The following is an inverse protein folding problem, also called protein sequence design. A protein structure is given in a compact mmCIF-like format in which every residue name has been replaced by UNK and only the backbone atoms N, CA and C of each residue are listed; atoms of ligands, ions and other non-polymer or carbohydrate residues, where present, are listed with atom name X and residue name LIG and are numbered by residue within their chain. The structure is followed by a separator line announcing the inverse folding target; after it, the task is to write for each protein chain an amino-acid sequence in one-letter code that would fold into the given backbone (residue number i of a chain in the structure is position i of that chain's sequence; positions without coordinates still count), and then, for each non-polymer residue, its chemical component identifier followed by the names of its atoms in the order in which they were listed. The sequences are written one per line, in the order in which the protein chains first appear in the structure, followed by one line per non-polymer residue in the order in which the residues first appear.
data_IF_688693852062
#
_entry.id   IF_688693852062
#
_cell.length_a   1.000
_cell.length_b   1.000
_cell.length_c   1.000
_cell.angle_alpha   90.00
_cell.angle_beta   90.00
_cell.angle_gamma   90.00
#
_symmetry.space_group_name_H-M   'P 1'
#
loop_
_entity.id
_entity.type
_entity.pdbx_description
1 polymer ?
#
# COMPACT_ATOMS: atom_id res chain seq x y z
N UNK A 1 4.44 24.10 -0.23
CA UNK A 1 5.35 23.40 0.76
C UNK A 1 4.68 23.97 2.22
N UNK A 2 3.79 23.30 3.09
CA UNK A 2 3.36 24.10 4.27
C UNK A 2 3.84 23.83 5.56
N UNK A 3 4.38 24.80 5.75
CA UNK A 3 5.44 25.34 7.01
C UNK A 3 4.66 24.48 8.08
N UNK A 4 5.16 23.36 8.37
CA UNK A 4 4.69 22.68 9.96
C UNK A 4 5.36 23.93 10.82
N UNK A 5 4.23 24.53 11.85
CA UNK A 5 4.81 25.50 12.89
C UNK A 5 5.89 24.47 13.98
N UNK A 6 7.34 24.69 13.96
CA UNK A 6 7.61 24.32 14.77
C UNK A 6 7.54 24.32 16.56
N UNK A 7 7.01 23.77 17.05
CA UNK A 7 6.73 23.39 18.86
C UNK A 7 7.76 23.67 19.74
N UNK A 8 8.81 23.96 19.41
CA UNK A 8 9.87 24.18 20.28
C UNK A 8 10.41 25.10 20.65
N UNK A 9 10.43 26.31 19.67
CA UNK A 9 10.93 27.52 19.41
C UNK A 9 10.52 28.79 20.49
N UNK A 10 9.20 28.84 20.17
CA UNK A 10 8.32 29.93 20.99
C UNK A 10 7.91 30.51 22.14
N UNK A 11 7.73 31.78 22.80
CA UNK A 11 7.67 32.06 23.94
C UNK A 11 5.53 31.63 24.03
N UNK A 12 5.86 30.54 25.47
CA UNK A 12 4.73 29.66 25.47
C UNK A 12 3.03 31.04 25.56
N UNK A 13 3.35 32.07 25.95
CA UNK A 13 2.05 33.11 26.07
C UNK A 13 1.12 32.91 24.79
N UNK A 14 2.05 32.88 23.45
CA UNK A 14 1.21 33.13 21.98
C UNK A 14 0.48 31.79 22.04
N UNK A 15 0.70 30.66 22.22
CA UNK A 15 -0.04 29.38 22.31
C UNK A 15 -1.04 29.19 23.17
N UNK A 16 -1.63 29.88 24.04
CA UNK A 16 -2.69 30.01 25.23
C UNK A 16 -3.53 31.16 24.23
N UNK A 17 -4.47 30.36 23.77
CA UNK A 17 -6.00 31.64 23.42
C UNK A 17 -7.05 31.17 24.79
N UNK A 18 -7.34 32.46 25.34
CA UNK A 18 -8.58 32.56 26.37
C UNK A 18 -9.53 32.28 25.86
N UNK A 19 -10.77 31.98 26.23
CA UNK A 19 -11.95 31.19 26.27
C UNK A 19 -12.23 32.91 25.62
N UNK A 20 -12.59 33.63 26.48
CA UNK A 20 -12.97 35.08 25.13
C UNK A 20 -12.70 35.37 23.79
N UNK A 21 -11.20 35.22 24.18
CA UNK A 21 -10.57 34.67 22.29
C UNK A 21 -11.40 33.99 21.55
N UNK A 22 -11.24 32.72 22.01
CA UNK A 22 -12.61 31.71 21.27
C UNK A 22 -13.69 32.74 20.87
N UNK A 23 -14.59 32.81 21.46
CA UNK A 23 -15.94 33.48 22.05
C UNK A 23 -15.94 34.52 20.80
N UNK A 24 -15.34 35.62 20.80
CA UNK A 24 -15.46 36.72 20.52
C UNK A 24 -14.77 36.30 18.22
N UNK A 25 -13.74 35.51 18.28
CA UNK A 25 -13.10 34.63 16.85
C UNK A 25 -14.61 33.82 16.15
N UNK A 26 -15.64 33.20 16.90
CA UNK A 26 -16.53 32.44 16.72
C UNK A 26 -17.53 33.95 16.35
N UNK A 27 -18.30 34.48 16.96
CA UNK A 27 -19.10 35.49 16.70
C UNK A 27 -18.19 36.23 15.33
N UNK A 28 -17.18 36.52 15.39
CA UNK A 28 -16.63 37.64 13.77
C UNK A 28 -16.93 36.39 12.83
N UNK A 29 -16.65 35.06 12.99
CA UNK A 29 -16.97 34.08 11.81
C UNK A 29 -18.45 34.38 11.71
N UNK A 30 -19.25 34.21 12.58
CA UNK A 30 -20.76 33.95 12.50
C UNK A 30 -21.40 35.45 11.83
N UNK A 31 -20.70 36.54 12.15
CA UNK A 31 -21.13 37.72 11.38
C UNK A 31 -20.81 37.64 9.69
N UNK A 32 -19.52 37.36 9.22
CA UNK A 32 -18.80 37.45 8.19
C UNK A 32 -19.71 36.09 7.14
N UNK A 33 -20.16 35.11 7.84
CA UNK A 33 -20.76 34.35 7.38
C UNK A 33 -22.13 34.79 7.19
N UNK A 34 -22.81 35.64 8.03
CA UNK A 34 -24.34 35.89 7.98
C UNK A 34 -24.17 37.26 6.71
N UNK A 35 -23.07 37.76 6.63
CA UNK A 35 -22.85 38.78 5.90
C UNK A 35 -22.97 38.04 4.37
N UNK A 36 -21.96 37.27 4.51
CA UNK A 36 -21.77 36.93 2.93
C UNK A 36 -23.13 36.01 2.26
N UNK A 37 -24.24 35.44 3.01
CA UNK A 37 -25.29 35.29 2.92
C UNK A 37 -26.39 35.96 2.45
N UNK A 38 -26.48 36.96 2.86
CA UNK A 38 -27.10 38.42 3.09
C UNK A 38 -26.64 39.19 1.88
N UNK A 39 -25.27 38.74 1.35
CA UNK A 39 -24.94 39.56 -0.43
C UNK A 39 -25.60 38.24 -1.74
N UNK A 40 -25.69 37.02 -1.47
CA UNK A 40 -26.30 36.26 -1.93
C UNK A 40 -27.71 36.17 -1.83
N UNK A 41 -28.00 36.78 -1.34
CA UNK A 41 -29.80 37.28 -1.48
C UNK A 41 -30.25 35.66 -0.84
N UNK A 42 -29.21 34.87 0.16
CA UNK A 42 -30.39 33.59 0.72
C UNK A 42 -30.33 33.65 2.02
N UNK A 43 -31.48 33.06 2.45
CA UNK A 43 -31.32 32.83 3.71
C UNK A 43 -29.68 31.69 4.34
N UNK A 44 -29.23 32.23 5.31
CA UNK A 44 -27.87 31.07 5.81
C UNK A 44 -28.85 30.04 6.46
N UNK A 45 -28.11 28.53 5.72
CA UNK A 45 -28.67 27.52 6.13
C UNK A 45 -28.09 27.50 7.71
N UNK A 46 -29.31 26.73 8.89
CA UNK A 46 -29.34 26.83 10.16
C UNK A 46 -27.98 26.26 10.49
N UNK A 47 -27.47 26.76 11.69
CA UNK A 47 -26.15 26.51 12.22
C UNK A 47 -26.22 25.23 12.50
N UNK A 48 -24.67 24.54 12.07
CA UNK A 48 -24.64 23.11 12.48
C UNK A 48 -24.59 23.19 14.08
N UNK A 49 -25.04 22.23 14.28
CA UNK A 49 -25.54 21.69 16.11
C UNK A 49 -23.68 21.41 15.93
N UNK A 50 -23.27 22.40 17.02
CA UNK A 50 -21.89 22.37 18.11
C UNK A 50 -22.01 20.54 17.98
N UNK A 51 -20.98 19.59 17.40
CA UNK A 51 -20.71 17.93 17.70
C UNK A 51 -21.23 18.26 19.11
N UNK A 52 -22.62 16.91 19.61
CA UNK A 52 -22.49 16.75 20.79
C UNK A 52 -21.04 16.50 21.88
N UNK A 53 -20.99 16.68 22.63
CA UNK A 53 -19.51 16.57 23.90
C UNK A 53 -19.67 15.29 24.31
N UNK A 54 -18.64 14.47 23.18
CA UNK A 54 -17.60 13.53 23.26
C UNK A 54 -17.66 12.88 24.66
N UNK A 55 -18.46 11.98 25.41
CA UNK A 55 -17.75 11.36 26.77
C UNK A 55 -16.52 10.31 26.81
N UNK A 56 -16.37 10.31 25.74
CA UNK A 56 -15.13 9.55 25.44
C UNK A 56 -14.23 10.03 25.54
N UNK A 57 -12.70 9.11 26.54
CA UNK A 57 -11.20 10.01 26.92
C UNK A 57 -10.92 10.29 25.97
N UNK A 58 -10.07 11.49 25.91
CA UNK A 58 -8.99 11.81 24.97
C UNK A 58 -8.10 10.98 24.53
N UNK A 59 -8.06 9.70 25.17
CA UNK A 59 -6.63 8.98 24.65
C UNK A 59 -7.62 8.19 23.92
N UNK A 60 -8.80 7.61 23.70
CA UNK A 60 -10.19 7.08 23.19
C UNK A 60 -10.37 7.88 22.19
N UNK A 61 -10.07 9.11 22.07
CA UNK A 61 -10.28 9.93 21.00
C UNK A 61 -8.68 9.67 19.58
N UNK A 62 -7.70 10.10 19.99
CA UNK A 62 -6.82 9.73 19.88
C UNK A 62 -6.36 8.22 19.03
N UNK A 63 -6.58 7.38 19.78
CA UNK A 63 -6.63 5.88 19.24
C UNK A 63 -7.18 5.80 18.19
N UNK A 64 -8.57 6.06 18.11
CA UNK A 64 -9.35 6.41 17.10
C UNK A 64 -9.52 7.24 15.99
N UNK A 65 -8.50 8.24 15.76
CA UNK A 65 -7.73 8.93 14.67
C UNK A 65 -6.68 8.89 14.02
N UNK A 66 -5.61 8.03 15.23
CA UNK A 66 -4.48 7.19 14.75
C UNK A 66 -5.28 5.78 13.67
N UNK A 67 -5.69 5.24 14.26
CA UNK A 67 -6.52 3.98 13.85
C UNK A 67 -6.79 4.68 12.14
N UNK A 68 -7.83 5.44 12.40
CA UNK A 68 -8.76 6.06 11.33
C UNK A 68 -7.31 6.67 10.03
N UNK A 69 -6.66 7.20 10.35
CA UNK A 69 -5.72 7.75 9.58
C UNK A 69 -4.44 6.68 8.74
N UNK A 70 -4.42 5.36 9.65
CA UNK A 70 -3.63 4.36 9.22
C UNK A 70 -4.22 3.29 8.33
N UNK A 71 -5.51 3.35 8.95
CA UNK A 71 -6.81 2.42 8.10
C UNK A 71 -6.65 2.82 6.29
N UNK A 72 -6.73 4.54 6.29
CA UNK A 72 -7.41 4.87 5.21
C UNK A 72 -5.86 4.91 4.53
N UNK A 73 -4.38 5.16 5.24
CA UNK A 73 -3.56 5.03 4.48
C UNK A 73 -2.96 3.73 3.86
N UNK A 74 -3.38 2.30 4.59
CA UNK A 74 -3.21 1.37 4.42
C UNK A 74 -4.18 1.16 3.24
N UNK A 75 -5.50 1.39 2.91
CA UNK A 75 -6.37 1.67 1.76
C UNK A 75 -5.96 2.10 1.27
N UNK A 76 -5.11 3.10 0.91
CA UNK A 76 -4.97 3.97 -0.02
C UNK A 76 -3.71 3.52 -0.92
N UNK A 77 -2.61 2.31 0.33
CA UNK A 77 -1.46 2.06 -0.32
C UNK A 77 -1.68 0.29 -0.77
N UNK A 78 -2.70 0.27 -0.27
CA UNK A 78 -3.14 -1.18 -0.57
C UNK A 78 -2.75 -1.85 -1.95
N UNK A 79 -3.27 -1.30 -3.08
CA UNK A 79 -3.32 -1.31 -4.28
C UNK A 79 -2.32 -0.89 -4.73
N UNK A 80 -1.57 0.20 -4.01
CA UNK A 80 -0.24 0.20 -4.53
C UNK A 80 0.87 -0.96 -4.34
N UNK A 81 0.46 -0.96 -3.49
CA UNK A 81 1.69 -2.29 -2.65
C UNK A 81 1.11 -3.97 -3.64
N UNK A 82 0.35 -3.87 -4.16
CA UNK A 82 0.57 -5.19 -5.08
C UNK A 82 0.86 -5.47 -6.45
N UNK A 83 0.99 -3.78 -7.02
CA UNK A 83 1.41 -3.62 -8.60
C UNK A 83 2.61 -2.28 -8.32
N UNK A 84 3.59 -2.89 -7.43
CA UNK A 84 5.24 -2.42 -7.54
C UNK A 84 5.96 -2.65 -8.80
N UNK A 85 6.88 -1.68 -9.67
CA UNK A 85 7.45 -2.35 -10.07
C UNK A 85 8.90 -3.46 -9.69
N UNK A 86 9.04 -3.84 -10.69
CA UNK A 86 10.56 -5.31 -10.31
C UNK A 86 11.75 -4.22 -9.78
N UNK A 87 12.58 -4.66 -8.66
CA UNK A 87 13.82 -4.11 -8.54
C UNK A 87 14.62 -4.79 -9.43
N UNK A 88 15.79 -3.95 -10.05
CA UNK A 88 16.98 -4.40 -10.96
C UNK A 88 17.61 -6.10 -10.28
N UNK A 89 17.73 -6.36 -8.37
CA UNK A 89 17.60 -7.32 -8.28
C UNK A 89 17.07 -8.80 -8.71
N UNK A 90 15.72 -8.22 -8.49
CA UNK A 90 14.54 -9.14 -8.23
C UNK A 90 14.91 -9.57 -9.81
N UNK A 91 14.75 -8.52 -10.83
CA UNK A 91 14.91 -9.01 -12.35
C UNK A 91 16.36 -10.17 -12.48
N UNK A 92 16.90 -9.26 -12.01
CA UNK A 92 18.44 -10.83 -12.23
C UNK A 92 18.43 -11.76 -11.35
N UNK A 93 17.54 -11.99 -9.82
CA UNK A 93 17.12 -13.52 -9.58
C UNK A 93 16.06 -14.25 -10.43
N UNK A 94 14.70 -13.65 -10.92
CA UNK A 94 14.26 -14.19 -12.07
C UNK A 94 14.69 -14.36 -13.04
N UNK A 95 15.87 -14.18 -14.04
CA UNK A 95 17.02 -14.79 -14.94
C UNK A 95 17.72 -15.49 -14.48
N UNK A 96 18.14 -15.60 -12.90
CA UNK A 96 18.83 -16.85 -12.43
C UNK A 96 17.59 -18.00 -12.33
N UNK A 97 16.91 -17.65 -12.10
CA UNK A 97 15.72 -18.60 -12.11
C UNK A 97 15.31 -19.53 -12.78
N UNK A 98 15.47 -18.64 -14.17
CA UNK A 98 14.81 -19.12 -15.79
C UNK A 98 15.88 -20.25 -15.73
N UNK A 99 17.19 -19.77 -16.06
CA UNK A 99 18.26 -20.10 -16.42
C UNK A 99 18.37 -21.54 -15.75
N UNK A 100 18.31 -21.24 -14.44
CA UNK A 100 18.55 -22.84 -13.82
C UNK A 100 17.27 -23.74 -13.94
N UNK A 101 15.89 -23.90 -14.10
CA UNK A 101 15.31 -24.15 -14.88
C UNK A 101 15.27 -24.77 -16.35
N UNK A 102 15.95 -24.17 -17.06
CA UNK A 102 16.22 -24.31 -18.35
C UNK A 102 17.27 -25.16 -18.62
N UNK A 103 18.40 -25.62 -17.42
CA UNK A 103 19.31 -25.99 -17.19
C UNK A 103 18.79 -27.81 -16.60
N UNK A 104 17.87 -28.04 -15.82
CA UNK A 104 17.32 -29.05 -15.41
C UNK A 104 16.42 -29.36 -16.26
N UNK A 105 15.78 -29.23 -17.04
CA UNK A 105 15.19 -29.38 -18.25
C UNK A 105 16.01 -30.46 -19.04
N UNK A 106 16.80 -29.58 -19.48
CA UNK A 106 17.88 -29.57 -20.58
C UNK A 106 18.72 -31.07 -20.13
N UNK A 107 19.52 -30.79 -19.06
CA UNK A 107 19.60 -32.31 -18.33
C UNK A 107 19.09 -33.53 -18.22
N UNK A 108 17.72 -33.18 -17.76
CA UNK A 108 16.72 -34.15 -18.04
C UNK A 108 16.39 -34.77 -19.30
N UNK A 109 15.94 -34.25 -20.31
CA UNK A 109 15.98 -34.17 -21.61
C UNK A 109 17.17 -35.20 -22.09
N UNK A 110 18.54 -34.66 -21.45
CA UNK A 110 19.65 -35.54 -21.77
C UNK A 110 19.93 -36.94 -21.42
N UNK A 111 19.21 -37.29 -20.11
CA UNK A 111 19.07 -38.36 -19.88
C UNK A 111 18.22 -39.25 -20.40
N UNK A 112 16.87 -38.76 -20.39
CA UNK A 112 15.97 -39.42 -20.91
C UNK A 112 16.31 -39.70 -22.80
N UNK A 113 16.97 -39.26 -23.00
CA UNK A 113 17.47 -39.24 -24.36
C UNK A 113 18.81 -40.75 -24.80
N UNK A 114 19.61 -40.73 -23.62
CA UNK A 114 20.57 -41.48 -22.98
C UNK A 114 19.97 -42.55 -22.87
N UNK A 115 19.45 -42.99 -22.14
CA UNK A 115 18.15 -44.15 -21.37
C UNK A 115 17.48 -44.59 -22.72
N UNK A 116 17.38 -43.97 -23.46
CA UNK A 116 16.46 -44.13 -25.08
C UNK A 116 17.41 -44.84 -26.26
N UNK A 117 18.42 -44.13 -26.17
CA UNK A 117 19.37 -44.92 -26.79
C UNK A 117 20.02 -46.01 -26.50
N UNK A 118 20.13 -46.29 -25.32
CA UNK A 118 21.09 -47.39 -24.36
C UNK A 118 19.56 -48.62 -24.42
N UNK A 119 18.19 -48.21 -24.30
CA UNK A 119 17.59 -49.14 -24.97
C UNK A 119 17.25 -49.61 -26.21
N UNK A 120 17.52 -48.77 -26.83
CA UNK A 120 17.40 -49.18 -28.05
C UNK A 120 18.80 -50.12 -28.77
N UNK A 121 19.49 -49.79 -28.42
CA UNK A 121 20.97 -50.63 -28.96
C UNK A 121 21.10 -51.95 -27.89
N UNK A 122 20.35 -51.98 -26.78
CA UNK A 122 20.39 -53.47 -26.59
C UNK A 122 19.28 -54.03 -27.00
N UNK A 123 17.88 -53.51 -27.38
CA UNK A 123 17.25 -54.50 -27.87
C UNK A 123 17.60 -54.67 -29.31
N UNK A 124 18.46 -53.98 -30.46
CA UNK A 124 18.90 -54.12 -31.78
C UNK A 124 19.75 -55.26 -31.40
N UNK A 125 20.93 -55.19 -30.88
CA UNK A 125 21.96 -56.46 -30.06
C UNK A 125 21.02 -58.02 -29.79
N UNK A 126 20.32 -57.68 -29.08
CA UNK A 126 18.89 -58.62 -29.02
C UNK A 126 18.27 -59.21 -30.21
N UNK A 127 18.13 -58.16 -30.95
CA UNK A 127 17.48 -58.65 -32.47
C UNK A 127 18.04 -59.43 -33.80
N UNK A 128 19.70 -58.83 -33.55
CA UNK A 128 20.40 -59.41 -34.24
C UNK A 128 21.47 -60.69 -33.63
N UNK A 129 21.84 -61.10 -32.14
CA UNK A 129 21.49 -62.33 -31.50
C UNK A 129 20.42 -63.12 -31.76
N UNK A 130 18.85 -63.09 -32.16
CA UNK A 130 18.04 -63.85 -32.05
C UNK A 130 18.12 -63.99 -33.25
N UNK A 131 17.94 -62.87 -34.34
CA UNK A 131 17.94 -63.23 -35.50
C UNK A 131 19.21 -64.32 -36.74
N UNK A 132 20.00 -64.25 -36.11
CA UNK A 132 20.96 -65.20 -36.30
C UNK A 132 21.13 -66.54 -35.78
N UNK A 133 20.41 -66.86 -35.09
CA UNK A 133 19.91 -68.20 -34.80
C UNK A 133 18.71 -68.94 -35.45
N UNK A 134 18.41 -68.89 -36.32
CA UNK A 134 17.48 -69.20 -37.31
C UNK A 134 17.96 -69.54 -38.92
#
# INVERSE_FOLDING_TARGET
MDDIPSLSSGSVGSRFVSQNDIDDARKKRDEQWKAAYARLGQEPPPQPVEDAYDGRSLAEKLAANKAAKQEEWEERNRLANQFRALEEDEVLFLDTVRERQEEEERVRKEQDNDELKSFSSRSCECYETCGSYH
#
